data_IF_562287830305
#
_entry.id   IF_562287830305
#
_cell.length_a   1.000
_cell.length_b   1.000
_cell.length_c   1.000
_cell.angle_alpha   90.00
_cell.angle_beta   90.00
_cell.angle_gamma   90.00
#
_symmetry.space_group_name_H-M   'P 1'
#
loop_
_entity.id
_entity.type
_entity.pdbx_description
1 polymer ?
#
# COMPACT_ATOMS: atom_id res chain seq x y z
N UNK A 1 -6.07 -14.07 -1.72
CA UNK A 1 -6.96 -13.39 -2.73
C UNK A 1 -7.57 -14.49 -4.02
N UNK A 2 -8.54 -14.04 -4.98
CA UNK A 2 -9.03 -14.67 -6.09
C UNK A 2 -7.91 -15.40 -6.97
N UNK A 3 -8.21 -16.49 -7.09
CA UNK A 3 -6.67 -17.18 -8.03
C UNK A 3 -6.78 -16.72 -9.61
N UNK A 4 -7.39 -15.89 -9.78
CA UNK A 4 -7.51 -15.48 -11.16
C UNK A 4 -6.48 -14.24 -11.26
N UNK A 5 -6.78 -13.53 -10.10
CA UNK A 5 -5.76 -12.05 -10.40
C UNK A 5 -4.26 -12.41 -10.52
N UNK A 6 -3.51 -12.05 -11.73
CA UNK A 6 -2.28 -12.74 -11.61
C UNK A 6 -1.12 -11.64 -11.93
N UNK A 7 -2.06 -10.52 -12.00
CA UNK A 7 -1.50 -9.14 -11.68
C UNK A 7 -1.90 -8.26 -10.98
N UNK A 8 -1.05 -7.61 -10.08
CA UNK A 8 -1.62 -6.74 -8.72
C UNK A 8 -1.18 -5.19 -8.69
N UNK A 9 -1.65 -4.17 -9.02
CA UNK A 9 -0.94 -2.93 -8.55
C UNK A 9 -1.78 -2.45 -7.38
N UNK A 10 -0.94 -2.16 -6.68
CA UNK A 10 -0.89 -1.34 -5.53
C UNK A 10 -0.67 0.32 -5.37
N UNK A 11 -1.35 1.47 -5.30
CA UNK A 11 -1.06 2.60 -5.52
C UNK A 11 -1.44 3.50 -4.37
N UNK A 12 -0.70 4.53 -3.99
CA UNK A 12 -1.28 5.40 -2.57
C UNK A 12 -0.85 5.11 -1.16
N UNK A 13 -1.26 5.72 -0.58
CA UNK A 13 -1.19 5.16 1.37
C UNK A 13 -1.64 4.10 1.33
N UNK A 14 -0.98 2.92 1.90
CA UNK A 14 -1.37 1.98 3.06
C UNK A 14 -1.54 2.62 3.96
N UNK A 15 -2.82 3.03 4.85
CA UNK A 15 -3.23 3.71 5.79
C UNK A 15 -3.03 2.54 6.81
N UNK A 16 -3.82 1.28 6.81
CA UNK A 16 -3.29 0.52 7.91
C UNK A 16 -1.78 -0.24 8.03
N UNK A 17 -1.08 0.00 7.03
CA UNK A 17 0.44 -0.69 7.09
C UNK A 17 1.25 0.10 8.67
N UNK A 18 1.38 -0.77 9.23
CA UNK A 18 1.93 -0.14 10.42
C UNK A 18 1.75 0.57 11.52
N UNK A 19 0.39 0.30 11.51
CA UNK A 19 -0.32 1.24 12.41
C UNK A 19 -0.02 1.04 13.92
N UNK A 20 0.41 -0.22 14.51
CA UNK A 20 0.64 -0.38 15.49
C UNK A 20 2.26 0.66 15.76
N UNK A 21 3.54 1.18 14.88
CA UNK A 21 4.03 2.09 14.95
C UNK A 21 3.48 3.51 15.12
N UNK A 22 2.23 3.74 13.80
CA UNK A 22 1.84 4.97 13.98
C UNK A 22 0.81 5.45 14.82
N UNK A 23 0.79 4.53 16.29
CA UNK A 23 -0.59 4.49 17.16
C UNK A 23 0.80 4.67 18.70
N UNK A 24 1.82 5.22 17.71
CA UNK A 24 2.89 5.21 19.01
C UNK A 24 3.46 6.37 18.86
N UNK A 25 3.07 7.43 19.10
CA UNK A 25 3.64 8.76 18.71
C UNK A 25 4.60 9.35 18.19
N UNK A 26 4.73 9.10 16.74
CA UNK A 26 6.07 8.92 15.83
C UNK A 26 5.06 10.20 14.48
N UNK A 27 4.48 10.43 14.50
CA UNK A 27 3.35 11.63 13.39
C UNK A 27 2.39 12.20 13.39
N UNK A 28 2.62 13.52 13.15
CA UNK A 28 1.65 14.12 13.41
C UNK A 28 0.69 15.14 11.96
N UNK A 29 1.36 13.73 11.28
CA UNK A 29 0.16 13.64 9.60
C UNK A 29 -0.71 12.61 9.25
N UNK A 30 -1.94 13.71 9.14
CA UNK A 30 -3.06 12.98 8.84
C UNK A 30 -2.75 12.30 7.24
N UNK A 31 -3.80 11.14 6.95
CA UNK A 31 -4.60 10.53 8.10
C UNK A 31 -4.21 10.17 9.52
N UNK A 32 -2.87 9.64 9.01
CA UNK A 32 -2.53 8.40 10.37
C UNK A 32 -2.69 9.29 11.65
N UNK A 33 -2.44 10.88 12.02
CA UNK A 33 -3.05 11.20 13.24
C UNK A 33 -4.56 11.19 13.16
N UNK A 34 -5.13 10.44 12.85
CA UNK A 34 -6.44 10.11 13.50
C UNK A 34 -6.73 9.10 14.82
N UNK A 35 -5.79 8.21 14.06
CA UNK A 35 -5.52 6.78 15.05
C UNK A 35 -5.23 7.91 16.65
N UNK A 36 -4.34 8.42 16.57
CA UNK A 36 -3.68 9.16 17.84
C UNK A 36 -4.88 9.97 18.46
N UNK A 37 -5.37 11.42 18.00
CA UNK A 37 -6.46 11.84 18.43
C UNK A 37 -7.73 10.66 18.87
N UNK A 38 -8.00 9.66 17.70
CA UNK A 38 -8.59 8.87 18.55
C UNK A 38 -8.33 8.18 19.77
N UNK A 39 -6.90 7.88 19.77
CA UNK A 39 -6.43 6.86 21.43
C UNK A 39 -6.60 8.09 22.46
N UNK A 40 -6.25 9.20 22.18
CA UNK A 40 -6.38 10.30 23.40
C UNK A 40 -7.85 10.55 23.74
N UNK A 41 -8.83 10.45 23.14
CA UNK A 41 -10.03 10.85 22.92
C UNK A 41 -11.15 9.80 23.89
N UNK A 42 -10.36 8.52 23.31
CA UNK A 42 -11.33 7.41 23.55
C UNK A 42 -10.61 6.07 24.28
N UNK A 43 -9.79 6.34 25.61
CA UNK A 43 -8.54 5.60 25.99
C UNK A 43 -9.18 4.55 26.52
N UNK A 44 -10.39 4.51 27.32
CA UNK A 44 -11.40 3.37 27.46
C UNK A 44 -11.44 2.15 26.54
N UNK A 45 -11.82 2.77 24.94
CA UNK A 45 -12.25 1.63 23.83
C UNK A 45 -10.89 1.32 23.20
N UNK A 46 -9.81 2.12 23.40
CA UNK A 46 -8.60 2.11 23.07
C UNK A 46 -8.11 0.63 22.73
N UNK A 47 -8.12 -0.29 23.98
CA UNK A 47 -7.67 -2.10 23.16
C UNK A 47 -8.90 -2.65 22.06
N UNK A 48 -9.81 -1.91 22.52
CA UNK A 48 -11.09 -2.57 21.60
C UNK A 48 -10.99 -2.02 20.05
N UNK A 49 -10.42 -0.71 19.76
CA UNK A 49 -10.28 -0.28 18.65
C UNK A 49 -8.68 -1.24 17.85
N UNK A 50 -8.02 -1.37 18.73
CA UNK A 50 -6.83 -1.54 18.62
C UNK A 50 -6.86 -3.07 17.53
N UNK A 51 -7.71 -4.14 18.27
CA UNK A 51 -8.51 -5.31 18.14
C UNK A 51 -9.05 -5.07 16.58
N UNK A 52 -9.60 -4.40 16.42
CA UNK A 52 -10.26 -3.85 15.12
C UNK A 52 -9.54 -3.86 14.20
N UNK A 53 -8.36 -2.60 14.18
CA UNK A 53 -7.61 -2.16 13.47
C UNK A 53 -6.63 -3.17 13.30
N UNK A 54 -6.55 -4.46 14.18
CA UNK A 54 -5.59 -5.31 13.81
C UNK A 54 -6.01 -6.25 12.46
N UNK A 55 -7.25 -6.51 12.47
CA UNK A 55 -8.21 -7.06 11.54
C UNK A 55 -7.74 -6.61 10.35
N UNK A 56 -7.61 -5.59 9.57
CA UNK A 56 -7.17 -4.99 8.74
C UNK A 56 -5.52 -4.67 8.36
N UNK A 57 -4.39 -5.41 8.89
CA UNK A 57 -2.98 -5.32 9.00
C UNK A 57 -2.22 -5.83 7.61
N UNK A 58 -2.01 -5.56 6.75
CA UNK A 58 -1.50 -5.41 5.61
C UNK A 58 -0.70 -6.95 5.75
N UNK A 59 -0.02 -7.07 6.86
CA UNK A 59 0.84 -8.09 6.54
C UNK A 59 0.19 -9.72 7.04
N UNK A 60 -0.86 -9.25 7.58
CA UNK A 60 -1.41 -10.65 7.76
C UNK A 60 -2.51 -11.12 6.16
N UNK A 61 -2.79 -9.92 4.94
CA UNK A 61 -2.98 -10.64 3.87
C UNK A 61 -1.71 -11.01 2.83
N UNK A 62 -1.01 -10.38 3.00
CA UNK A 62 0.30 -10.28 2.41
C UNK A 62 0.96 -12.15 2.01
N UNK A 63 0.55 -12.85 2.42
CA UNK A 63 0.70 -14.33 2.15
C UNK A 63 -0.03 -14.91 1.16
N UNK A 64 -1.55 -14.22 1.30
CA UNK A 64 -2.45 -14.73 0.55
C UNK A 64 -2.61 -14.20 -1.14
N UNK A 65 -1.59 -13.40 -0.91
CA UNK A 65 -1.11 -12.37 -2.32
C UNK A 65 -0.27 -13.12 -3.33
N UNK A 66 -0.48 -13.95 -4.82
CA UNK A 66 0.59 -14.88 -5.39
C UNK A 66 0.48 -14.60 -6.39
N UNK A 67 -0.10 -12.95 -7.05
CA UNK A 67 0.07 -12.19 -7.64
C UNK A 67 1.11 -11.32 -8.20
N UNK A 68 2.06 -11.36 -9.64
CA UNK A 68 2.94 -10.92 -9.88
C UNK A 68 2.78 -8.99 -9.42
N UNK A 69 3.05 -8.66 -8.27
CA UNK A 69 2.87 -7.25 -7.77
C UNK A 69 3.74 -6.50 -7.82
N UNK A 70 2.95 -4.80 -8.48
CA UNK A 70 3.33 -3.27 -8.13
C UNK A 70 3.27 -3.18 -6.70
N UNK A 71 4.15 -2.79 -6.26
CA UNK A 71 4.11 -1.87 -4.57
C UNK A 71 4.87 -0.13 -4.74
N UNK A 72 3.83 0.45 -5.24
CA UNK A 72 3.98 1.77 -5.84
C UNK A 72 3.36 2.84 -4.75
N UNK A 73 3.99 2.94 -3.39
CA UNK A 73 3.16 3.32 -2.58
C UNK A 73 3.81 4.33 -1.28
N UNK A 74 4.01 5.48 -1.29
CA UNK A 74 4.57 6.39 -0.69
C UNK A 74 4.35 6.45 0.74
N UNK A 75 4.69 6.80 1.78
CA UNK A 75 5.18 6.92 2.96
C UNK A 75 5.74 5.92 4.05
N UNK A 76 5.86 4.89 3.46
CA UNK A 76 6.52 4.06 4.30
C UNK A 76 7.65 3.83 4.80
N UNK A 77 7.71 3.22 5.40
CA UNK A 77 8.97 3.03 5.88
C UNK A 77 9.88 2.09 5.23
N UNK A 78 11.41 2.21 4.91
CA UNK A 78 12.10 1.13 4.41
C UNK A 78 11.96 -0.49 5.02
N UNK A 79 11.96 -0.38 6.12
CA UNK A 79 11.76 -1.52 7.28
C UNK A 79 9.90 -2.28 6.91
N UNK A 80 9.02 -1.35 6.87
CA UNK A 80 7.71 -1.59 7.09
C UNK A 80 7.30 -2.25 5.08
N UNK A 81 7.79 -1.58 4.61
CA UNK A 81 8.20 -2.00 2.87
C UNK A 81 8.92 -3.31 2.64
N UNK A 82 9.96 -3.45 3.60
CA UNK A 82 10.78 -4.84 3.71
C UNK A 82 9.39 -5.97 3.92
N UNK A 83 9.08 -5.93 4.83
CA UNK A 83 7.87 -6.67 5.21
C UNK A 83 7.06 -7.12 5.08
N UNK A 84 6.52 -6.30 3.72
CA UNK A 84 5.58 -6.41 3.31
C UNK A 84 6.02 -7.26 1.77
N UNK A 85 6.86 -7.16 1.51
CA UNK A 85 7.68 -7.68 0.23
C UNK A 85 7.45 -8.95 0.68
N UNK A 86 8.40 -8.89 1.72
CA UNK A 86 9.23 -10.69 2.31
C UNK A 86 7.44 -11.28 2.31
N UNK A 87 6.77 -11.00 2.99
CA UNK A 87 5.64 -11.49 3.40
C UNK A 87 5.08 -12.28 2.16
N UNK A 88 4.56 -11.33 0.95
CA UNK A 88 3.97 -11.78 -0.28
C UNK A 88 4.80 -12.53 -0.51
N UNK A 89 3.59 -13.82 -1.09
CA UNK A 89 3.96 -15.07 -2.47
C UNK A 89 3.96 -15.46 -3.23
N UNK A 90 4.16 -14.23 -3.73
CA UNK A 90 4.34 -13.74 -5.48
C UNK A 90 5.95 -12.50 -5.39
N UNK A 91 5.96 -12.57 -7.21
CA UNK A 91 7.14 -11.48 -7.65
C UNK A 91 6.35 -10.13 -7.26
N UNK A 92 6.91 -9.54 -6.24
CA UNK A 92 7.05 -8.06 -6.19
C UNK A 92 8.15 -7.03 -6.73
N UNK A 93 7.65 -6.29 -7.31
CA UNK A 93 8.45 -5.13 -8.04
C UNK A 93 8.25 -3.94 -6.71
N UNK A 94 9.08 -3.08 -6.31
CA UNK A 94 8.86 -1.53 -5.51
C UNK A 94 9.50 -0.71 -6.57
N UNK A 95 7.82 0.24 -6.58
CA UNK A 95 7.82 1.46 -7.40
C UNK A 95 7.98 3.07 -6.26
N UNK A 96 9.04 3.11 -6.11
CA UNK A 96 9.42 4.40 -4.93
C UNK A 96 8.43 5.71 -5.50
N UNK A 97 7.52 6.49 -5.11
CA UNK A 97 6.50 7.81 -5.31
C UNK A 97 7.79 8.89 -6.10
N UNK A 98 8.12 9.37 -7.42
CA UNK A 98 8.78 10.59 -7.63
C UNK A 98 8.14 11.79 -6.73
N UNK A 99 7.24 11.80 -6.78
CA UNK A 99 6.29 13.33 -6.26
C UNK A 99 6.12 13.90 -7.42
N UNK A 100 5.70 13.39 -8.80
CA UNK A 100 5.14 13.73 -10.13
C UNK A 100 4.17 12.69 -10.57
N UNK A 101 3.32 13.22 -9.69
CA UNK A 101 1.96 12.06 -10.37
C UNK A 101 1.74 11.93 -11.65
N UNK A 102 1.92 12.57 -12.93
CA UNK A 102 1.91 12.20 -14.21
C UNK A 102 2.78 11.31 -14.68
N UNK A 103 4.65 11.27 -13.86
CA UNK A 103 5.19 10.29 -14.17
C UNK A 103 5.58 8.73 -13.33
N UNK A 104 4.49 8.84 -11.76
CA UNK A 104 4.22 7.72 -11.62
C UNK A 104 3.08 7.19 -12.18
N UNK A 105 2.41 7.82 -12.60
CA UNK A 105 1.17 6.94 -13.17
C UNK A 105 1.75 6.79 -14.67
N UNK A 106 2.31 7.21 -15.53
CA UNK A 106 3.10 6.52 -16.51
C UNK A 106 3.77 5.17 -16.06
N UNK A 107 5.06 5.11 -15.17
CA UNK A 107 5.59 4.26 -14.56
C UNK A 107 4.74 3.02 -14.30
N UNK A 108 3.71 3.33 -13.39
CA UNK A 108 2.65 2.53 -13.04
C UNK A 108 1.61 1.89 -14.11
N UNK A 109 1.40 2.66 -15.00
CA UNK A 109 0.58 1.79 -16.68
C UNK A 109 1.37 0.94 -17.18
N UNK A 110 2.45 1.67 -17.84
CA UNK A 110 3.74 1.01 -18.18
C UNK A 110 4.14 -0.94 -17.61
N UNK A 111 4.16 -0.64 -16.62
CA UNK A 111 4.75 -1.69 -15.60
C UNK A 111 3.67 -2.59 -15.63
N UNK A 112 1.97 -2.03 -15.44
CA UNK A 112 1.19 -2.78 -15.32
C UNK A 112 0.90 -3.50 -16.33
N UNK A 113 1.01 -3.42 -17.88
CA UNK A 113 0.47 -3.36 -19.48
C UNK A 113 1.83 -4.22 -19.21
N UNK A 114 2.97 -4.18 -19.46
CA UNK A 114 3.75 -5.42 -19.58
C UNK A 114 3.82 -6.57 -18.56
N UNK A 115 3.52 -6.66 -17.32
CA UNK A 115 2.70 -7.47 -16.67
C UNK A 115 1.81 -8.24 -16.90
N UNK A 116 1.15 -7.87 -17.73
CA UNK A 116 -0.44 -8.11 -18.10
C UNK A 116 0.05 -8.89 -19.80
N UNK A 117 0.97 -9.01 -20.37
CA UNK A 117 1.49 -9.16 -21.58
C UNK A 117 1.02 -8.58 -22.67
N UNK A 118 0.60 -7.09 -22.43
CA UNK A 118 -0.04 -5.96 -23.34
C UNK A 118 1.16 -4.87 -23.89
N UNK A 119 0.76 -4.67 -25.01
CA UNK A 119 1.90 -3.63 -25.19
C UNK A 119 1.55 -2.42 -24.17
N UNK A 120 2.94 -1.70 -24.27
CA UNK A 120 3.20 -0.56 -23.74
C UNK A 120 2.08 0.60 -24.17
N UNK A 121 1.39 1.02 -23.39
CA UNK A 121 0.27 2.65 -23.67
C UNK A 121 0.47 3.74 -22.63
N UNK A 122 1.57 4.67 -23.11
CA UNK A 122 1.60 5.75 -22.31
C UNK A 122 0.78 7.20 -22.62
N UNK A 123 -0.52 6.41 -21.82
CA UNK A 123 -1.57 7.38 -21.47
C UNK A 123 -2.23 7.87 -22.98
N UNK A 124 -3.57 8.47 -22.69
CA UNK A 124 -4.48 8.87 -23.32
C UNK A 124 -4.56 10.50 -23.30
N UNK A 125 -3.40 11.40 -23.84
CA UNK A 125 -4.16 13.32 -23.36
C UNK A 125 -3.60 14.07 -24.41
N UNK A 126 -4.48 13.24 -25.54
CA UNK A 126 -5.41 14.29 -26.73
C UNK A 126 -6.18 13.20 -27.28
N UNK A 127 -7.43 13.37 -27.55
CA UNK A 127 -8.71 12.98 -28.31
C UNK A 127 -7.85 12.98 -30.18
N UNK A 128 -7.77 11.75 -30.44
CA UNK A 128 -7.51 11.18 -31.35
C UNK A 128 -8.33 12.18 -32.61
#
# INVERSE_FOLDING_TARGET
MRDDVKVLLTSGQILFADWEHYSASITDAYPQQEFNDFRRLNTEQWEEAQRTLGLFDVLNFAPNITANTLLAVGGLSGMTTTSITDAINGEVTVLPPTEYSALDHIAQENWLAEAAGEAKHPGPFLPR
#
